data_IF_459584632393
#
_entry.id   IF_459584632393
#
_cell.length_a   1.000
_cell.length_b   1.000
_cell.length_c   1.000
_cell.angle_alpha   90.00
_cell.angle_beta   90.00
_cell.angle_gamma   90.00
#
_symmetry.space_group_name_H-M   'P 1'
#
loop_
_entity.id
_entity.type
_entity.pdbx_description
1 polymer ?
#
# COMPACT_ATOMS: atom_id res chain seq x y z
N UNK A 1 53.85 55.99 17.93
CA UNK A 1 52.68 55.68 17.86
C UNK A 1 52.75 53.88 17.41
N UNK A 2 52.35 53.47 18.66
CA UNK A 2 52.69 51.80 18.66
C UNK A 2 51.50 50.71 18.34
N UNK A 3 51.14 50.43 16.94
CA UNK A 3 50.09 49.65 16.88
C UNK A 3 49.88 48.37 17.13
N UNK A 4 49.75 48.19 18.56
CA UNK A 4 49.55 46.90 19.25
C UNK A 4 48.95 45.71 18.55
N UNK A 5 49.22 44.98 18.06
CA UNK A 5 48.27 43.84 17.54
C UNK A 5 47.63 42.50 18.66
N UNK A 6 46.32 42.77 18.17
CA UNK A 6 45.32 41.71 19.18
C UNK A 6 45.80 40.60 18.98
N UNK A 7 45.86 39.26 19.87
CA UNK A 7 46.29 38.07 19.58
C UNK A 7 44.86 37.41 18.62
N UNK A 8 44.86 36.88 17.80
CA UNK A 8 43.88 35.77 17.09
C UNK A 8 44.03 34.76 17.86
N UNK A 9 43.22 34.34 19.07
CA UNK A 9 42.68 32.86 18.96
C UNK A 9 41.90 32.15 18.38
N UNK A 10 42.64 31.77 17.16
CA UNK A 10 42.51 30.10 16.67
C UNK A 10 41.66 29.96 17.32
N UNK A 11 40.86 29.64 18.05
CA UNK A 11 39.93 28.27 18.54
C UNK A 11 39.74 27.28 17.37
N UNK A 12 40.15 26.18 17.46
CA UNK A 12 40.05 24.99 16.33
C UNK A 12 38.37 24.86 16.40
N UNK A 13 37.34 25.40 16.73
CA UNK A 13 36.07 25.38 16.28
C UNK A 13 36.37 23.16 15.49
N UNK A 14 36.82 22.82 16.24
CA UNK A 14 36.18 20.76 16.54
C UNK A 14 34.38 21.26 16.60
N UNK A 15 34.34 21.27 15.82
CA UNK A 15 32.35 20.72 15.69
C UNK A 15 32.75 19.50 15.45
N UNK A 16 31.84 18.84 17.16
CA UNK A 16 31.80 17.80 17.13
C UNK A 16 30.65 17.51 16.14
N UNK A 17 30.95 17.11 15.12
CA UNK A 17 29.98 16.29 13.90
C UNK A 17 29.76 15.13 14.43
N UNK A 18 29.45 15.23 15.91
CA UNK A 18 28.54 14.11 16.66
C UNK A 18 27.72 13.38 15.22
N UNK A 19 27.61 12.53 14.79
CA UNK A 19 26.72 12.04 13.91
C UNK A 19 25.13 12.37 14.16
N UNK A 20 25.10 13.41 13.49
CA UNK A 20 23.10 14.02 12.92
C UNK A 20 22.75 12.50 12.75
N UNK A 21 21.83 11.66 14.34
CA UNK A 21 21.10 11.24 13.52
C UNK A 21 20.11 11.00 12.57
N UNK A 22 20.20 10.70 11.30
CA UNK A 22 19.91 11.24 10.44
C UNK A 22 18.00 10.83 10.76
N UNK A 23 17.54 10.17 11.33
CA UNK A 23 16.59 9.96 11.91
C UNK A 23 15.71 10.62 12.78
N UNK A 24 16.17 11.43 13.77
CA UNK A 24 16.16 12.17 14.66
C UNK A 24 15.23 12.68 14.53
N UNK A 25 13.73 12.72 15.04
CA UNK A 25 12.30 13.33 14.95
C UNK A 25 11.46 12.20 14.37
N UNK A 26 11.97 11.12 13.61
CA UNK A 26 10.64 10.23 12.94
C UNK A 26 9.72 10.30 14.01
N UNK A 27 9.72 9.48 15.20
CA UNK A 27 8.78 9.55 15.85
C UNK A 27 7.59 11.05 16.27
N UNK A 28 8.07 11.87 16.28
CA UNK A 28 7.29 12.91 16.30
C UNK A 28 6.33 13.16 15.21
N UNK A 29 7.22 13.42 14.23
CA UNK A 29 6.39 13.41 12.92
C UNK A 29 5.29 12.34 12.58
N UNK A 30 5.64 11.03 12.80
CA UNK A 30 4.64 10.18 12.82
C UNK A 30 3.82 10.16 14.06
N UNK A 31 3.93 10.63 14.82
CA UNK A 31 2.89 10.81 15.36
C UNK A 31 1.82 11.85 15.08
N UNK A 32 2.32 13.48 14.55
CA UNK A 32 1.81 14.33 14.11
C UNK A 32 0.89 13.72 12.87
N UNK A 33 1.95 12.81 11.81
CA UNK A 33 1.21 12.72 10.95
C UNK A 33 -0.26 11.28 10.66
N UNK A 34 0.06 10.56 12.20
CA UNK A 34 -1.29 10.26 12.27
C UNK A 34 -2.55 10.42 12.74
N UNK A 35 -2.36 11.93 13.74
CA UNK A 35 -2.89 12.96 14.11
C UNK A 35 -3.87 13.78 12.99
N UNK A 36 -3.22 13.81 11.39
CA UNK A 36 -3.77 14.41 10.75
C UNK A 36 -4.11 13.56 10.04
N UNK A 37 -3.79 12.53 9.46
CA UNK A 37 -4.16 11.68 8.89
C UNK A 37 -5.66 10.00 9.42
N UNK A 38 -5.25 10.39 10.75
CA UNK A 38 -6.58 9.51 11.28
C UNK A 38 -8.08 9.39 10.53
N UNK A 39 -8.29 10.55 10.27
CA UNK A 39 -9.84 10.88 9.99
C UNK A 39 -10.01 10.32 8.12
N UNK A 40 -8.83 10.44 7.25
CA UNK A 40 -8.51 9.74 6.14
C UNK A 40 -8.57 7.97 5.84
N UNK A 41 -7.28 8.20 6.95
CA UNK A 41 -7.21 6.73 7.15
C UNK A 41 -8.24 5.67 7.60
N UNK A 42 -8.79 6.52 8.75
CA UNK A 42 -9.93 5.45 8.72
C UNK A 42 -11.21 5.18 8.53
N UNK A 43 -11.32 6.10 7.46
CA UNK A 43 -12.21 6.21 6.26
C UNK A 43 -12.20 5.53 5.26
N UNK A 44 -10.97 5.03 4.94
CA UNK A 44 -10.66 4.50 4.11
C UNK A 44 -10.68 2.86 4.44
N UNK A 45 -10.34 2.59 5.91
CA UNK A 45 -10.03 1.07 6.34
C UNK A 45 -11.52 0.55 6.48
N UNK A 46 -12.45 1.49 7.43
CA UNK A 46 -13.90 1.26 7.22
C UNK A 46 -14.20 1.05 6.18
N UNK A 47 -14.49 1.80 4.64
CA UNK A 47 -14.61 1.45 3.61
C UNK A 47 -14.18 0.11 2.81
N UNK A 48 -13.02 -0.17 3.17
CA UNK A 48 -12.50 -1.42 2.61
C UNK A 48 -12.38 -2.54 3.29
N UNK A 49 -12.77 -2.45 4.76
CA UNK A 49 -13.14 -3.56 5.75
C UNK A 49 -14.69 -3.85 5.64
N UNK A 50 -16.05 -3.06 4.90
CA UNK A 50 -16.92 -2.82 5.00
C UNK A 50 -17.44 -3.27 3.46
N UNK A 51 -16.72 -3.55 2.47
CA UNK A 51 -16.74 -3.66 1.33
C UNK A 51 -16.25 -5.26 1.24
N UNK A 52 -15.51 -5.83 2.05
CA UNK A 52 -15.04 -7.09 2.07
C UNK A 52 -16.02 -7.80 2.87
N UNK A 53 -16.53 -7.35 4.08
CA UNK A 53 -17.43 -7.64 4.88
C UNK A 53 -18.87 -7.85 3.92
N UNK A 54 -19.60 -6.85 3.32
CA UNK A 54 -20.61 -7.05 2.70
C UNK A 54 -20.29 -8.29 1.00
N UNK A 55 -18.73 -8.38 0.51
CA UNK A 55 -19.08 -8.81 -0.16
C UNK A 55 -19.04 -10.80 0.36
N UNK A 56 -18.72 -10.70 1.31
CA UNK A 56 -18.56 -12.26 2.09
C UNK A 56 -20.29 -12.53 2.27
N UNK A 57 -20.86 -11.49 2.73
CA UNK A 57 -22.47 -11.82 3.44
C UNK A 57 -23.14 -11.71 2.06
N UNK A 58 -22.83 -11.21 1.21
CA UNK A 58 -23.70 -11.23 -0.42
C UNK A 58 -23.42 -12.81 -0.84
N UNK A 59 -21.96 -12.70 -1.22
CA UNK A 59 -21.47 -14.49 -1.90
C UNK A 59 -22.83 -15.41 -0.74
N UNK A 60 -22.66 -15.61 0.47
CA UNK A 60 -23.18 -16.49 1.41
C UNK A 60 -24.97 -16.50 1.11
N UNK A 61 -25.65 -15.11 0.68
CA UNK A 61 -26.74 -15.25 0.45
C UNK A 61 -27.48 -15.59 -1.01
N UNK A 62 -26.21 -15.23 -1.72
CA UNK A 62 -26.29 -15.84 -3.65
C UNK A 62 -26.11 -17.43 -3.62
N UNK A 63 -24.95 -17.50 -3.19
CA UNK A 63 -24.40 -18.97 -3.24
C UNK A 63 -25.12 -20.05 -2.59
N UNK A 64 -25.87 -20.05 -1.84
CA UNK A 64 -25.97 -21.66 -0.94
C UNK A 64 -26.11 -22.82 -1.64
N UNK A 65 -25.77 -23.25 -2.40
CA UNK A 65 -25.35 -24.40 -3.21
C UNK A 65 -23.49 -24.69 -3.65
N UNK A 66 -23.11 -25.75 -3.76
CA UNK A 66 -21.98 -26.15 -4.90
C UNK A 66 -21.94 -25.41 -5.77
N UNK A 67 -23.71 -26.14 -6.60
CA UNK A 67 -23.46 -25.96 -8.26
C UNK A 67 -23.34 -24.31 -8.24
N UNK A 68 -24.54 -23.66 -7.83
CA UNK A 68 -24.26 -21.56 -7.80
C UNK A 68 -23.05 -21.45 -8.15
N UNK A 69 -22.17 -21.55 -6.95
CA UNK A 69 -20.52 -21.47 -6.66
C UNK A 69 -19.74 -21.60 -7.97
N UNK A 70 -19.54 -23.04 -8.20
CA UNK A 70 -19.12 -23.74 -9.36
C UNK A 70 -19.31 -23.31 -10.51
N UNK A 71 -20.97 -22.45 -11.52
CA UNK A 71 -21.37 -21.88 -12.08
C UNK A 71 -20.45 -20.57 -11.90
N UNK A 72 -21.00 -19.89 -10.77
CA UNK A 72 -20.41 -18.31 -11.25
C UNK A 72 -19.23 -18.04 -11.42
N UNK A 73 -18.17 -19.18 -10.60
CA UNK A 73 -16.53 -19.03 -10.78
C UNK A 73 -16.41 -19.42 -12.72
N UNK A 74 -16.85 -20.16 -12.77
CA UNK A 74 -16.97 -20.70 -14.66
C UNK A 74 -16.91 -19.46 -15.22
N UNK A 75 -18.43 -18.88 -14.90
CA UNK A 75 -18.49 -17.86 -15.79
C UNK A 75 -17.22 -16.55 -15.86
N UNK A 76 -16.84 -16.63 -14.69
CA UNK A 76 -15.83 -15.50 -14.02
C UNK A 76 -15.02 -16.08 -15.11
N UNK A 77 -14.37 -17.41 -14.62
CA UNK A 77 -13.13 -17.85 -15.55
C UNK A 77 -13.20 -18.08 -17.45
N UNK A 78 -14.12 -18.24 -17.41
CA UNK A 78 -14.42 -18.41 -18.99
C UNK A 78 -14.76 -16.95 -19.86
N UNK A 79 -14.46 -16.19 -19.09
CA UNK A 79 -14.93 -14.54 -19.70
C UNK A 79 -13.47 -14.10 -19.48
N UNK A 80 -12.59 -13.36 -20.73
CA UNK A 80 -11.55 -12.61 -20.51
C UNK A 80 -11.55 -11.28 -20.39
N UNK A 81 -11.97 -11.25 -20.47
CA UNK A 81 -12.84 -9.44 -20.09
C UNK A 81 -13.00 -9.44 -18.66
N UNK A 82 -13.50 -10.33 -17.21
CA UNK A 82 -14.01 -10.77 -16.54
C UNK A 82 -12.21 -11.16 -15.66
N UNK A 83 -11.49 -11.86 -16.62
CA UNK A 83 -10.49 -12.36 -15.50
C UNK A 83 -9.59 -11.59 -16.10
N UNK A 84 -9.28 -10.67 -17.09
CA UNK A 84 -8.49 -9.33 -17.15
C UNK A 84 -8.81 -8.38 -16.04
N UNK A 85 -10.23 -8.12 -15.67
CA UNK A 85 -10.25 -6.86 -14.77
C UNK A 85 -9.75 -7.48 -13.27
N UNK A 86 -10.71 -8.84 -12.88
CA UNK A 86 -10.50 -9.12 -11.42
C UNK A 86 -9.46 -10.35 -11.05
N UNK A 87 -9.16 -11.21 -12.23
CA UNK A 87 -8.15 -12.40 -11.99
C UNK A 87 -9.50 -13.32 -11.91
N UNK A 88 -8.29 -14.73 -11.92
CA UNK A 88 -9.13 -16.15 -11.86
C UNK A 88 -9.45 -16.27 -10.08
N UNK A 89 -10.76 -16.76 -10.30
CA UNK A 89 -11.11 -17.29 -9.24
C UNK A 89 -10.48 -19.00 -8.94
N UNK A 90 -9.70 -19.14 -8.27
CA UNK A 90 -8.39 -20.63 -7.92
C UNK A 90 -8.88 -21.65 -7.86
N UNK A 91 -10.34 -21.60 -6.80
CA UNK A 91 -10.91 -22.52 -6.07
C UNK A 91 -12.81 -22.63 -6.33
N UNK A 92 -13.00 -22.79 -7.00
CA UNK A 92 -14.41 -22.63 -7.38
C UNK A 92 -15.30 -23.33 -6.56
N UNK A 93 -14.94 -23.80 -6.00
CA UNK A 93 -15.40 -24.66 -4.50
C UNK A 93 -15.37 -23.59 -3.15
N UNK A 94 -14.71 -23.04 -3.34
CA UNK A 94 -14.45 -22.09 -1.73
C UNK A 94 -15.73 -21.09 -1.86
N UNK A 95 -16.30 -20.56 -0.93
CA UNK A 95 -17.05 -19.61 -0.93
C UNK A 95 -16.04 -18.23 -0.70
N UNK A 96 -15.70 -18.08 0.06
CA UNK A 96 -14.20 -17.22 0.25
C UNK A 96 -13.92 -16.75 -1.54
N UNK A 97 -13.25 -17.56 -1.86
CA UNK A 97 -12.47 -17.42 -3.75
C UNK A 97 -13.84 -16.40 -4.46
N UNK A 98 -14.68 -17.37 -4.14
CA UNK A 98 -16.23 -16.60 -4.92
C UNK A 98 -16.25 -15.54 -4.64
N UNK A 99 -16.29 -14.83 -3.40
CA UNK A 99 -16.78 -13.81 -2.46
C UNK A 99 -15.76 -12.50 -2.60
N UNK A 100 -14.26 -13.29 -2.76
CA UNK A 100 -13.62 -12.36 -2.87
C UNK A 100 -12.81 -11.61 -4.27
N UNK A 101 -13.22 -12.73 -5.44
CA UNK A 101 -12.67 -12.34 -6.71
C UNK A 101 -12.17 -10.81 -7.01
N UNK A 102 -13.70 -10.06 -6.91
CA UNK A 102 -13.75 -8.47 -7.38
C UNK A 102 -12.34 -8.04 -6.30
N UNK A 103 -12.79 -7.90 -5.74
CA UNK A 103 -11.77 -6.96 -4.62
C UNK A 103 -10.27 -7.55 -4.04
N UNK A 104 -9.85 -8.70 -4.99
CA UNK A 104 -8.33 -9.34 -4.86
C UNK A 104 -7.75 -8.42 -5.40
N UNK A 105 -7.56 -8.37 -7.18
CA UNK A 105 -6.97 -7.31 -8.00
C UNK A 105 -7.10 -6.05 -7.98
N UNK A 106 -8.37 -5.50 -7.89
CA UNK A 106 -9.43 -4.50 -7.61
C UNK A 106 -9.04 -3.65 -6.86
N UNK A 107 -9.45 -4.39 -5.57
CA UNK A 107 -8.87 -4.02 -4.14
C UNK A 107 -7.45 -3.43 -3.92
N UNK A 108 -6.65 -4.70 -4.49
CA UNK A 108 -5.38 -4.51 -3.96
C UNK A 108 -4.65 -2.91 -4.90
N UNK A 109 -5.37 -2.80 -6.11
CA UNK A 109 -4.78 -1.59 -6.51
C UNK A 109 -5.44 -0.64 -5.99
N UNK A 110 -6.71 -0.71 -5.59
CA UNK A 110 -6.85 0.70 -4.76
C UNK A 110 -6.51 0.71 -3.55
N UNK A 111 -6.09 0.38 -2.78
CA UNK A 111 -5.10 0.19 -1.08
C UNK A 111 -4.28 0.77 -1.42
N UNK A 112 -2.99 0.49 -3.09
CA UNK A 112 -2.14 0.78 -3.65
C UNK A 112 -2.21 2.40 -3.75
N UNK A 113 -2.97 2.51 -3.99
CA UNK A 113 -3.20 4.04 -4.61
C UNK A 113 -3.32 5.15 -3.39
N UNK A 114 -3.94 4.08 -2.28
CA UNK A 114 -3.96 5.10 -0.79
C UNK A 114 -2.86 4.73 -0.39
N UNK A 115 -2.00 4.38 -0.49
CA UNK A 115 -0.84 4.12 -0.12
C UNK A 115 0.56 5.23 -1.02
N UNK A 116 -0.07 5.33 -2.25
CA UNK A 116 0.94 6.02 -2.74
C UNK A 116 0.44 7.62 -2.31
N UNK A 117 -0.79 8.07 -2.18
CA UNK A 117 -1.33 9.79 -2.00
C UNK A 117 -1.13 9.46 -0.61
N UNK A 118 -0.96 8.54 0.14
CA UNK A 118 -0.65 8.55 1.79
C UNK A 118 1.18 8.98 1.78
N UNK A 119 1.92 8.44 1.30
CA UNK A 119 3.43 8.56 0.95
C UNK A 119 3.85 10.45 0.67
N UNK A 120 3.14 10.60 -0.56
CA UNK A 120 3.17 11.76 -1.35
C UNK A 120 2.87 12.81 -0.48
N UNK A 121 1.61 12.68 0.45
CA UNK A 121 0.99 13.82 1.17
C UNK A 121 1.73 13.95 2.54
N UNK A 122 2.57 13.35 2.63
CA UNK A 122 3.09 13.43 4.29
C UNK A 122 4.41 13.90 3.94
N UNK A 123 5.19 13.83 2.41
CA UNK A 123 6.81 14.22 1.96
C UNK A 123 6.61 15.26 1.01
N UNK A 124 6.25 15.23 -0.37
CA UNK A 124 6.39 15.81 -1.48
C UNK A 124 5.51 17.51 -1.08
N UNK A 125 4.27 16.77 -0.49
CA UNK A 125 3.39 18.13 -0.46
C UNK A 125 3.43 19.43 0.18
N UNK A 126 4.46 18.60 1.91
CA UNK A 126 4.62 19.34 2.90
C UNK A 126 6.14 19.60 2.54
N UNK A 127 6.59 19.23 1.47
CA UNK A 127 8.00 19.85 1.20
C UNK A 127 7.46 20.87 0.11
N UNK A 128 6.82 20.92 -1.02
CA UNK A 128 6.20 22.26 -1.44
C UNK A 128 5.16 23.21 -1.49
N UNK A 129 5.03 22.79 0.21
CA UNK A 129 4.19 23.61 1.37
C UNK A 129 5.04 24.45 2.02
N UNK A 130 6.94 24.92 1.68
CA UNK A 130 7.56 25.14 2.47
C UNK A 130 7.97 24.63 4.20
N UNK A 131 6.64 23.41 4.74
CA UNK A 131 6.45 23.29 5.97
C UNK A 131 8.29 22.22 6.59
N UNK A 132 8.70 21.63 5.36
CA UNK A 132 9.82 20.90 5.84
C UNK A 132 10.58 21.42 5.63
N UNK A 133 10.91 22.74 4.98
CA UNK A 133 12.32 23.48 5.09
C UNK A 133 11.81 24.30 6.80
N UNK A 134 11.12 24.12 7.42
CA UNK A 134 10.91 25.09 8.53
C UNK A 134 11.22 23.73 9.73
N UNK A 135 10.74 22.70 9.42
CA UNK A 135 10.98 21.54 10.58
C UNK A 135 12.84 21.07 10.40
N UNK A 136 12.88 21.05 8.85
CA UNK A 136 14.78 21.05 8.91
C UNK A 136 15.52 21.81 9.60
N UNK A 137 14.95 22.77 9.42
CA UNK A 137 15.96 24.27 11.09
C UNK A 137 15.68 23.76 12.37
N UNK A 138 14.94 22.41 12.62
CA UNK A 138 14.98 21.82 13.73
C UNK A 138 15.57 20.82 14.38
N UNK A 139 15.51 20.27 15.34
CA UNK A 139 16.55 18.72 15.21
C UNK A 139 15.76 17.44 14.84
N UNK A 140 15.74 17.82 13.55
CA UNK A 140 15.12 16.98 12.66
C UNK A 140 16.17 15.96 11.06
N UNK A 141 16.07 14.46 11.70
CA UNK A 141 17.30 14.16 10.14
C UNK A 141 16.39 14.37 9.39
N UNK A 142 17.31 14.33 8.17
CA UNK A 142 17.02 14.29 6.42
C UNK A 142 16.04 12.88 6.42
N UNK A 143 16.04 12.16 6.81
CA UNK A 143 15.10 10.87 6.71
C UNK A 143 13.91 10.82 7.36
N UNK A 144 13.65 11.34 8.25
CA UNK A 144 12.61 11.20 9.52
C UNK A 144 11.27 12.00 8.73
N UNK A 145 11.16 12.59 7.80
CA UNK A 145 9.73 13.06 7.40
C UNK A 145 9.28 11.42 6.04
N UNK A 146 10.24 10.97 5.58
CA UNK A 146 10.52 10.12 4.45
C UNK A 146 10.33 8.49 5.47
N UNK A 147 10.76 8.45 6.61
CA UNK A 147 10.48 7.06 7.34
C UNK A 147 9.16 7.27 8.12
N UNK A 148 8.74 8.71 8.49
CA UNK A 148 7.45 8.76 9.22
C UNK A 148 6.96 8.63 8.20
N UNK A 149 6.55 8.66 6.73
CA UNK A 149 5.43 8.51 6.11
C UNK A 149 5.25 7.03 5.42
N UNK A 150 6.57 6.59 5.50
CA UNK A 150 6.51 4.93 5.06
C UNK A 150 5.62 4.32 6.20
N UNK A 151 6.45 4.48 7.74
CA UNK A 151 5.61 3.99 8.64
C UNK A 151 4.26 4.20 8.99
N UNK A 152 3.81 5.60 8.59
CA UNK A 152 2.38 5.23 8.21
C UNK A 152 1.41 5.23 7.60
N UNK A 153 1.88 4.66 5.86
CA UNK A 153 1.25 3.84 5.07
C UNK A 153 1.13 2.46 5.74
N UNK A 154 2.74 2.02 6.27
CA UNK A 154 2.62 0.13 6.15
C UNK A 154 1.84 0.12 7.65
N UNK A 155 1.96 0.94 8.41
CA UNK A 155 1.06 0.75 9.49
C UNK A 155 -0.63 0.69 9.13
N UNK A 156 -0.71 1.84 8.32
CA UNK A 156 -2.71 2.15 8.02
C UNK A 156 -2.55 0.71 6.75
N UNK A 157 -1.66 0.21 6.26
CA UNK A 157 -2.26 -0.85 5.26
C UNK A 157 -2.36 -2.67 6.40
N UNK A 158 -1.14 -2.52 7.40
CA UNK A 158 -1.28 -3.70 8.05
C UNK A 158 -2.74 -4.23 9.21
N UNK A 159 -3.25 -2.15 9.62
CA UNK A 159 -4.19 -1.96 10.13
C UNK A 159 -5.43 -2.69 9.61
N UNK A 160 -5.34 -1.64 8.26
CA UNK A 160 -6.30 -2.37 6.92
C UNK A 160 -6.59 -3.90 7.51
N UNK A 161 -5.59 -4.87 7.08
CA UNK A 161 -5.42 -5.91 6.64
C UNK A 161 -5.69 -6.48 7.74
N UNK A 162 -5.45 -7.03 8.86
CA UNK A 162 -5.72 -7.06 10.13
C UNK A 162 -7.50 -6.98 10.27
N UNK A 163 -7.80 -6.08 10.05
CA UNK A 163 -9.55 -5.86 10.37
C UNK A 163 -10.19 -6.48 9.33
N UNK A 164 -9.70 -6.40 8.10
CA UNK A 164 -10.61 -7.15 6.75
C UNK A 164 -10.07 -8.55 7.20
N UNK A 165 -9.22 -9.22 7.63
CA UNK A 165 -8.92 -10.57 8.28
C UNK A 165 -9.86 -11.05 9.23
N UNK A 166 -9.91 -10.07 10.48
CA UNK A 166 -11.18 -10.42 11.07
C UNK A 166 -12.49 -10.16 10.99
N UNK A 167 -12.91 -9.20 10.10
CA UNK A 167 -14.51 -8.86 9.41
C UNK A 167 -14.70 -10.38 8.16
N UNK A 168 -13.70 -11.00 7.76
CA UNK A 168 -13.92 -12.23 6.91
C UNK A 168 -14.42 -13.29 7.78
N UNK A 169 -13.50 -13.48 9.06
CA UNK A 169 -13.67 -14.36 10.05
C UNK A 169 -14.86 -14.28 10.69
N UNK A 170 -15.32 -12.63 11.16
CA UNK A 170 -16.85 -13.05 11.57
C UNK A 170 -17.61 -12.96 10.99
N UNK A 171 -17.65 -13.17 9.41
CA UNK A 171 -18.87 -13.58 8.53
C UNK A 171 -18.67 -15.25 8.06
N UNK A 172 -17.71 -15.66 9.17
CA UNK A 172 -17.94 -17.23 8.83
C UNK A 172 -16.88 -17.91 7.85
N UNK A 173 -15.73 -16.90 6.95
CA UNK A 173 -14.52 -17.49 6.38
C UNK A 173 -14.03 -17.93 7.25
N UNK A 174 -12.98 -19.05 6.27
CA UNK A 174 -11.73 -19.46 7.01
C UNK A 174 -10.60 -18.94 7.50
N UNK A 175 -10.55 -18.81 8.44
CA UNK A 175 -9.20 -17.55 9.24
C UNK A 175 -7.90 -17.64 8.19
N UNK A 176 -7.24 -18.75 7.73
CA UNK A 176 -6.09 -18.73 7.00
C UNK A 176 -5.95 -17.86 5.76
N UNK A 177 -7.23 -18.25 4.90
CA UNK A 177 -7.66 -17.33 3.43
C UNK A 177 -8.17 -16.10 4.02
N UNK A 178 -8.64 -15.80 5.12
CA UNK A 178 -8.88 -14.30 5.86
C UNK A 178 -7.79 -13.36 5.92
N UNK A 179 -6.90 -14.38 6.71
CA UNK A 179 -5.44 -13.62 6.67
C UNK A 179 -4.94 -13.60 5.51
N UNK A 180 -4.25 -14.56 4.47
CA UNK A 180 -3.76 -14.78 3.48
C UNK A 180 -4.96 -13.28 2.54
N UNK A 181 -5.77 -13.20 1.91
CA UNK A 181 -6.97 -11.69 1.98
C UNK A 181 -6.19 -10.39 2.31
N UNK A 182 -6.28 -10.46 3.96
CA UNK A 182 -5.50 -9.32 4.29
C UNK A 182 -4.36 -8.47 3.88
N UNK A 183 -3.57 -10.04 3.79
CA UNK A 183 -1.71 -9.63 3.70
C UNK A 183 -1.62 -9.69 2.70
N UNK A 184 -2.44 -9.95 1.59
CA UNK A 184 -2.00 -9.45 0.10
C UNK A 184 -2.74 -8.11 -0.07
N UNK A 185 -3.45 -7.14 0.37
CA UNK A 185 -3.42 -5.88 0.13
C UNK A 185 -2.58 -5.42 1.05
N UNK A 186 -2.09 -5.78 2.05
CA UNK A 186 -1.03 -5.19 3.32
C UNK A 186 0.44 -5.61 1.76
N UNK A 187 0.71 -5.91 1.32
CA UNK A 187 1.57 -6.00 0.96
C UNK A 187 2.01 -5.05 -0.71
N UNK A 188 0.65 -5.35 -0.87
CA UNK A 188 0.20 -4.09 -2.29
C UNK A 188 0.45 -2.72 -1.91
N UNK A 189 -0.01 -2.63 -1.16
CA UNK A 189 -0.16 -1.33 -0.01
C UNK A 189 1.44 -1.22 0.31
N UNK A 190 2.35 -1.71 0.86
CA UNK A 190 3.54 -1.40 1.04
C UNK A 190 4.32 -1.67 0.07
N UNK A 191 4.06 -2.02 -1.47
CA UNK A 191 5.03 -2.26 -2.62
C UNK A 191 4.89 -0.65 -2.73
N UNK A 192 3.75 -0.41 -3.02
CA UNK A 192 3.12 1.13 -3.57
C UNK A 192 3.14 2.29 -3.31
N UNK A 193 3.69 1.79 -1.59
CA UNK A 193 3.89 2.75 -0.52
C UNK A 193 5.64 3.30 -0.74
N UNK A 194 6.40 2.06 -1.26
CA UNK A 194 7.80 2.44 -1.61
C UNK A 194 7.85 3.45 -3.06
N UNK A 195 6.83 2.50 -4.38
CA UNK A 195 6.42 3.70 -5.18
C UNK A 195 6.43 5.10 -4.85
N UNK A 196 5.34 5.18 -4.32
CA UNK A 196 5.38 6.66 -3.63
C UNK A 196 6.29 7.64 -3.33
N UNK A 197 7.61 6.70 -2.42
CA UNK A 197 8.39 7.82 -2.02
C UNK A 197 9.38 7.40 -2.98
N UNK A 198 9.67 6.70 -3.93
CA UNK A 198 10.77 7.07 -4.76
C UNK A 198 9.95 8.59 -5.86
N UNK A 199 8.68 8.10 -6.19
CA UNK A 199 8.35 9.20 -6.98
C UNK A 199 8.12 10.95 -6.03
N UNK A 200 7.89 10.88 -5.14
CA UNK A 200 8.04 11.68 -4.09
C UNK A 200 9.71 12.69 -4.00
N UNK A 201 10.72 11.69 -4.08
CA UNK A 201 11.83 12.00 -4.20
C UNK A 201 12.27 12.65 -5.84
N UNK A 202 12.27 11.81 -6.61
CA UNK A 202 12.43 12.40 -8.02
C UNK A 202 11.45 13.60 -8.73
N UNK A 203 10.62 14.00 -7.95
CA UNK A 203 10.03 14.98 -8.78
C UNK A 203 10.01 16.37 -7.55
N UNK A 204 9.35 17.29 -8.29
CA UNK A 204 9.07 18.87 -7.29
C UNK A 204 7.60 19.12 -7.11
N UNK A 205 7.33 18.55 -7.40
CA UNK A 205 5.42 18.39 -7.49
C UNK A 205 4.64 17.28 -6.78
N UNK A 206 3.76 17.15 -5.58
CA UNK A 206 3.05 16.59 -5.55
C UNK A 206 2.44 16.16 -6.44
N UNK A 207 1.69 17.09 -7.19
CA UNK A 207 0.14 16.67 -8.56
C UNK A 207 1.46 15.97 -8.82
N UNK A 208 2.93 15.91 -9.57
CA UNK A 208 3.46 15.07 -10.63
C UNK A 208 4.24 13.41 -9.62
N UNK A 209 4.57 13.85 -8.57
CA UNK A 209 4.48 12.19 -7.92
C UNK A 209 3.06 11.39 -8.38
N UNK A 210 1.98 12.11 -7.60
CA UNK A 210 1.18 11.41 -7.93
C UNK A 210 0.72 10.96 -9.22
N UNK A 211 0.44 11.59 -10.22
CA UNK A 211 0.91 10.91 -11.00
C UNK A 211 1.26 10.29 -11.98
N UNK A 212 2.96 10.28 -11.47
CA UNK A 212 3.92 8.69 -11.75
C UNK A 212 3.36 7.58 -11.35
N UNK A 213 2.99 8.10 -9.78
CA UNK A 213 2.88 6.91 -9.03
C UNK A 213 1.95 5.71 -8.75
N UNK A 214 0.53 6.61 -9.94
CA UNK A 214 -0.56 6.21 -10.41
C UNK A 214 -0.13 5.64 -11.93
N UNK A 215 0.42 6.14 -12.60
CA UNK A 215 0.68 5.56 -13.57
C UNK A 215 1.78 4.42 -13.75
N UNK A 216 2.63 3.63 -12.88
CA UNK A 216 3.65 3.12 -12.11
C UNK A 216 2.39 1.76 -11.94
N UNK A 217 1.47 1.80 -11.01
CA UNK A 217 0.32 1.18 -10.49
C UNK A 217 -0.50 0.66 -11.88
N UNK A 218 -1.08 1.85 -13.11
CA UNK A 218 -2.02 1.38 -14.03
C UNK A 218 -0.88 0.51 -15.08
N UNK A 219 0.27 0.31 -15.00
CA UNK A 219 0.95 -0.54 -16.07
C UNK A 219 1.09 -1.88 -14.94
N UNK A 220 1.61 -1.90 -13.87
CA UNK A 220 1.57 -3.28 -13.37
C UNK A 220 0.26 -4.18 -12.84
N UNK A 221 -0.74 -3.03 -13.02
CA UNK A 221 -2.31 -3.51 -13.09
C UNK A 221 -2.84 -4.40 -14.63
N UNK A 222 -2.04 -3.23 -15.86
CA UNK A 222 -2.04 -3.72 -16.95
C UNK A 222 -0.98 -5.34 -17.34
N UNK A 223 0.26 -5.30 -16.98
CA UNK A 223 0.73 -6.17 -17.07
C UNK A 223 0.55 -7.46 -16.20
N UNK A 224 -0.21 -7.64 -15.09
CA UNK A 224 -0.77 -8.60 -14.33
C UNK A 224 -1.89 -8.97 -15.47
N UNK A 225 -2.71 -7.92 -15.97
CA UNK A 225 -3.83 -8.21 -16.43
C UNK A 225 -3.51 -9.12 -18.34
N UNK A 226 -2.07 -8.58 -18.66
CA UNK A 226 -1.89 -9.55 -20.05
C UNK A 226 -1.28 -10.69 -18.99
N UNK A 227 -0.43 -11.00 -18.40
CA UNK A 227 -0.08 -12.13 -17.85
C UNK A 227 -1.27 -13.20 -17.92
N UNK A 228 -2.33 -12.41 -16.90
CA UNK A 228 -3.80 -13.85 -17.02
C UNK A 228 -4.55 -14.28 -18.09
N UNK A 229 -4.45 -12.96 -19.46
CA UNK A 229 -4.76 -13.57 -20.91
C UNK A 229 -4.15 -14.34 -21.78
N UNK A 230 -2.54 -14.50 -20.91
CA UNK A 230 -2.24 -15.32 -22.31
C UNK A 230 -2.05 -16.92 -21.69
N UNK A 231 -3.12 -17.45 -20.95
CA UNK A 231 -3.33 -19.12 -20.63
C UNK A 231 -2.52 -19.83 -20.61
N UNK A 232 -1.38 -19.15 -20.61
CA UNK A 232 -0.11 -20.48 -19.67
C UNK A 232 -0.11 -20.04 -18.38
N UNK A 233 -0.21 -21.17 -17.37
CA UNK A 233 -0.04 -21.33 -16.25
C UNK A 233 0.27 -19.60 -15.17
N UNK A 234 -0.63 -19.27 -14.50
CA UNK A 234 -0.67 -17.76 -14.35
C UNK A 234 1.04 -17.58 -13.25
N UNK A 235 1.68 -18.22 -13.35
CA UNK A 235 2.56 -18.16 -12.94
C UNK A 235 3.91 -17.34 -14.30
N UNK A 236 3.31 -17.21 -15.10
CA UNK A 236 4.27 -16.26 -15.78
C UNK A 236 5.42 -15.05 -15.54
N UNK A 237 6.32 -15.08 -15.72
CA UNK A 237 7.65 -14.03 -15.14
C UNK A 237 6.98 -12.53 -15.68
N UNK A 238 6.20 -11.92 -16.04
CA UNK A 238 5.43 -11.39 -16.05
C UNK A 238 4.88 -10.67 -14.96
N UNK A 239 4.29 -11.62 -14.40
CA UNK A 239 2.68 -11.29 -13.20
C UNK A 239 3.92 -11.44 -12.07
N UNK A 240 5.26 -11.70 -12.01
CA UNK A 240 5.99 -11.86 -11.22
C UNK A 240 6.35 -10.42 -10.75
N UNK A 241 6.81 -9.64 -12.26
CA UNK A 241 6.84 -8.27 -12.25
C UNK A 241 6.12 -7.33 -11.64
N UNK A 242 4.73 -7.40 -11.10
CA UNK A 242 3.68 -6.87 -10.53
C UNK A 242 3.65 -7.43 -9.28
N UNK A 243 3.40 -6.08 -8.20
CA UNK A 243 3.06 -6.01 -6.76
C UNK A 243 1.79 -6.56 -6.71
N UNK A 244 1.16 -6.17 -8.09
CA UNK A 244 -0.25 -6.48 -7.48
C UNK A 244 -0.80 -8.57 -8.12
N UNK A 245 -0.01 -8.57 -8.91
CA UNK A 245 0.46 -10.01 -9.56
C UNK A 245 0.66 -10.89 -8.30
N UNK A 246 2.00 -10.35 -7.37
CA UNK A 246 1.94 -11.22 -5.78
C UNK A 246 0.77 -11.28 -4.89
N UNK A 247 0.39 -10.31 -5.10
CA UNK A 247 -1.48 -10.49 -4.43
C UNK A 247 -2.14 -11.53 -4.90
N UNK A 248 -2.20 -11.73 -6.11
CA UNK A 248 -3.33 -12.50 -6.48
C UNK A 248 -2.72 -13.83 -6.51
N UNK A 249 -1.05 -14.48 -6.29
CA UNK A 249 -0.34 -15.60 -6.41
C UNK A 249 -0.52 -16.27 -4.66
N UNK A 250 -0.72 -15.21 -3.64
CA UNK A 250 -1.56 -15.48 -2.39
C UNK A 250 -2.52 -16.58 -2.05
N UNK A 251 -3.80 -16.27 -3.83
CA UNK A 251 -4.62 -17.79 -3.79
C UNK A 251 -5.39 -17.15 -2.30
N UNK A 252 -6.27 -16.45 -1.88
CA UNK A 252 -6.48 -16.34 -0.39
C UNK A 252 -7.65 -17.35 -1.12
N UNK A 253 -8.11 -18.67 0.17
CA UNK A 253 -9.02 -19.22 0.03
C UNK A 253 -8.61 -20.55 -1.06
N UNK A 254 -7.78 -20.33 -1.49
CA UNK A 254 -7.19 -21.54 -2.75
C UNK A 254 -5.85 -21.89 -2.69
N UNK A 255 -5.76 -22.31 -0.84
CA UNK A 255 -4.80 -22.75 -0.65
C UNK A 255 -3.63 -21.65 -0.16
N UNK A 256 -3.78 -20.74 0.12
CA UNK A 256 -2.97 -19.45 0.51
C UNK A 256 -1.57 -19.17 0.84
N UNK A 257 -0.87 -19.25 -0.55
CA UNK A 257 0.79 -19.54 -1.07
C UNK A 257 1.49 -18.09 -0.71
#
# INVERSE_FOLDING_TARGET
>A
MTTAALPTTDRPVRAAAGRRDGFAGTGALLRLAIRRDRIFASVWIVLFVVMAASSAAASQSLFTTLESRVRAASVVNDTPATLALYGRVFDPTSLGAVSMFKLGAMGAALVALVAIFTVVRHTRAEEESGRLELIGATVVGRYAALTAAMLLAVGTTLVLALLTALSLIGAGLPAAGALAFGLSWAGAGIAFAAVGAVTAQVTESARTANGLGAAVLAAAYLLRAAGDASGVDTSTWLSWLSPIGWAQQVRPFAGDR
#
